data_IF_155716470728
#
_entry.id   IF_155716470728
#
_cell.length_a   1.000
_cell.length_b   1.000
_cell.length_c   1.000
_cell.angle_alpha   90.00
_cell.angle_beta   90.00
_cell.angle_gamma   90.00
#
_symmetry.space_group_name_H-M   'P 1'
#
loop_
_entity.id
_entity.type
_entity.pdbx_description
1 polymer ?
#
# COMPACT_ATOMS: atom_id res chain seq x y z
N UNK A 1 2.21 5.71 -2.36
CA UNK A 1 1.25 5.34 -3.51
C UNK A 1 1.42 4.01 -4.28
N UNK A 2 0.43 3.58 -4.43
CA UNK A 2 0.43 2.33 -5.44
C UNK A 2 -0.21 2.63 -6.78
N UNK A 3 0.34 1.64 -7.56
CA UNK A 3 -0.75 2.50 -9.40
C UNK A 3 -0.78 1.05 -9.54
N UNK A 4 -1.88 0.93 -10.76
CA UNK A 4 -2.08 -0.23 -11.70
C UNK A 4 -1.08 -0.82 -12.38
N UNK A 5 -1.65 -2.07 -12.72
CA UNK A 5 -0.23 -2.65 -13.38
C UNK A 5 0.31 -2.21 -14.73
N UNK A 6 -1.04 -1.84 -15.83
CA UNK A 6 -0.61 -1.16 -16.88
C UNK A 6 -0.26 0.31 -16.67
N UNK A 7 -0.27 1.19 -15.39
CA UNK A 7 0.43 2.30 -15.54
C UNK A 7 2.22 2.09 -14.60
N UNK A 8 2.27 0.63 -13.85
CA UNK A 8 3.74 0.56 -13.73
C UNK A 8 4.32 -0.26 -15.40
N UNK A 9 3.89 -0.82 -15.73
CA UNK A 9 3.99 -1.32 -17.12
C UNK A 9 4.74 -0.12 -18.46
N UNK A 10 3.36 0.99 -18.47
CA UNK A 10 3.92 2.66 -19.20
C UNK A 10 5.13 2.85 -18.86
N UNK A 11 5.24 3.33 -17.49
CA UNK A 11 6.55 3.81 -16.82
C UNK A 11 7.99 2.62 -16.85
N UNK A 12 7.75 1.00 -16.69
CA UNK A 12 8.77 0.34 -17.49
C UNK A 12 8.98 0.55 -19.13
N UNK A 13 8.10 0.68 -19.94
CA UNK A 13 8.51 0.97 -21.48
C UNK A 13 8.94 2.84 -21.47
N UNK A 14 8.65 3.35 -20.43
CA UNK A 14 9.53 4.86 -20.50
C UNK A 14 10.91 4.87 -20.36
N UNK A 15 11.41 3.59 -19.28
CA UNK A 15 12.67 3.42 -19.22
C UNK A 15 13.30 2.70 -19.67
N UNK A 16 12.61 2.34 -21.08
CA UNK A 16 13.04 0.95 -21.37
C UNK A 16 12.93 -0.84 -20.80
N UNK A 17 12.51 -0.76 -20.42
CA UNK A 17 11.89 -2.04 -19.78
C UNK A 17 11.08 -2.84 -21.24
N UNK A 18 11.27 -4.05 -21.22
CA UNK A 18 10.42 -4.75 -22.56
C UNK A 18 8.78 -4.72 -21.44
N UNK A 19 7.61 -4.92 -21.99
CA UNK A 19 6.59 -5.44 -21.41
C UNK A 19 5.56 -5.21 -22.78
N UNK A 20 4.75 -6.38 -22.60
CA UNK A 20 3.74 -6.73 -23.38
C UNK A 20 3.18 -5.66 -23.87
N UNK A 21 2.50 -5.79 -25.67
CA UNK A 21 2.00 -4.52 -26.12
C UNK A 21 0.51 -4.70 -25.48
N UNK A 22 -0.02 -3.08 -25.01
CA UNK A 22 -1.04 -3.80 -23.81
C UNK A 22 -1.97 -2.30 -23.69
N UNK A 23 -3.19 -2.14 -23.40
CA UNK A 23 -3.95 -1.28 -23.20
C UNK A 23 -4.96 -1.32 -22.06
N UNK A 24 -4.99 -0.19 -21.55
CA UNK A 24 -6.37 0.36 -20.22
C UNK A 24 -7.44 0.07 -21.05
N UNK A 25 -8.38 -0.80 -20.29
CA UNK A 25 -9.80 -0.78 -20.96
C UNK A 25 -11.05 -0.84 -19.99
N UNK A 26 -11.85 0.35 -20.02
CA UNK A 26 -12.78 0.67 -19.52
C UNK A 26 -13.95 0.12 -19.82
N UNK A 27 -14.71 -0.64 -21.07
CA UNK A 27 -15.52 -1.17 -21.17
C UNK A 27 -15.42 -2.00 -22.14
N UNK A 28 -16.59 -2.75 -22.20
CA UNK A 28 -16.26 -4.54 -23.73
C UNK A 28 -16.42 -3.68 -24.89
N UNK A 29 -16.70 -2.74 -25.74
CA UNK A 29 -16.46 -2.40 -26.47
C UNK A 29 -15.08 -1.70 -27.35
N UNK A 30 -14.42 -1.37 -25.80
CA UNK A 30 -13.12 -0.73 -26.09
C UNK A 30 -12.32 -1.87 -26.40
N UNK A 31 -12.98 -3.31 -25.73
CA UNK A 31 -11.71 -4.27 -25.74
C UNK A 31 -11.95 -4.76 -27.16
N UNK A 32 -12.61 -5.06 -27.89
CA UNK A 32 -12.85 -5.21 -29.25
C UNK A 32 -12.02 -4.60 -29.51
N UNK A 33 -12.26 -2.99 -29.76
CA UNK A 33 -11.76 -2.30 -30.88
C UNK A 33 -10.29 -2.26 -30.51
N UNK A 34 -9.26 -2.53 -29.16
CA UNK A 34 -8.11 -2.78 -28.96
C UNK A 34 -7.64 -4.35 -29.45
N UNK A 35 -8.24 -5.36 -29.42
CA UNK A 35 -8.09 -6.79 -29.91
C UNK A 35 -8.11 -6.65 -30.89
N UNK A 36 -8.13 -5.87 -31.64
CA UNK A 36 -8.64 -6.06 -33.51
C UNK A 36 -7.12 -5.01 -34.15
N UNK A 37 -6.33 -4.38 -32.97
CA UNK A 37 -4.95 -3.67 -33.09
C UNK A 37 -3.64 -4.47 -32.49
N UNK A 38 -4.35 -5.36 -31.92
CA UNK A 38 -3.23 -6.90 -31.46
C UNK A 38 -3.20 -7.71 -32.87
N UNK A 39 -1.61 -7.85 -32.97
CA UNK A 39 -1.06 -8.94 -33.95
C UNK A 39 -0.80 -10.23 -32.98
N UNK A 40 -1.79 -10.74 -32.51
CA UNK A 40 -0.96 -11.61 -31.52
C UNK A 40 -2.05 -13.42 -31.42
N UNK A 41 -1.50 -13.95 -31.28
CA UNK A 41 -2.24 -15.43 -31.44
C UNK A 41 -2.95 -15.75 -29.99
N UNK A 42 -2.10 -14.63 -29.11
CA UNK A 42 -3.05 -15.20 -27.53
C UNK A 42 -3.18 -13.76 -27.30
N UNK A 43 -4.85 -13.74 -26.76
CA UNK A 43 -4.76 -12.48 -25.62
C UNK A 43 -5.13 -12.36 -24.74
N UNK A 44 -4.50 -11.34 -23.38
CA UNK A 44 -4.82 -11.70 -22.08
C UNK A 44 -5.55 -10.16 -21.30
N UNK A 45 -6.52 -11.08 -20.96
CA UNK A 45 -7.52 -10.09 -20.23
C UNK A 45 -7.11 -9.88 -18.70
N UNK A 46 -6.66 -9.11 -18.26
CA UNK A 46 -6.13 -8.91 -16.61
C UNK A 46 -6.93 -7.65 -15.80
N UNK A 47 -8.11 -7.87 -14.78
CA UNK A 47 -8.29 -7.15 -13.93
C UNK A 47 -7.42 -5.93 -13.23
N UNK A 48 -7.79 -4.35 -13.10
CA UNK A 48 -6.85 -3.88 -12.54
C UNK A 48 -7.00 -3.68 -11.39
N UNK A 49 -6.73 -3.92 -10.21
CA UNK A 49 -6.97 -4.16 -8.54
C UNK A 49 -5.47 -3.55 -8.09
N UNK A 50 -5.49 -3.00 -7.04
CA UNK A 50 -3.98 -2.99 -6.01
C UNK A 50 -3.98 -4.10 -5.41
N UNK A 51 -3.94 -4.91 -5.36
CA UNK A 51 -3.68 -6.65 -4.94
C UNK A 51 -2.88 -7.53 -5.95
N UNK A 52 -2.40 -8.33 -5.34
CA UNK A 52 -1.55 -9.55 -6.00
C UNK A 52 -2.26 -10.41 -5.85
N UNK A 53 -2.30 -12.12 -6.64
CA UNK A 53 -3.02 -13.06 -6.52
C UNK A 53 -4.44 -13.14 -7.65
N UNK A 54 -4.31 -12.17 -8.24
CA UNK A 54 -5.41 -12.35 -9.44
C UNK A 54 -5.75 -13.00 -10.10
N UNK A 55 -4.52 -13.95 -10.54
CA UNK A 55 -4.75 -14.73 -11.42
C UNK A 55 -5.93 -16.06 -10.64
N UNK A 56 -4.95 -16.28 -9.47
CA UNK A 56 -6.26 -17.30 -8.40
C UNK A 56 -7.38 -17.20 -8.20
N UNK A 57 -7.25 -15.83 -7.86
CA UNK A 57 -9.44 -15.52 -8.21
C UNK A 57 -9.99 -14.98 -9.46
N UNK A 58 -9.22 -15.63 -10.22
CA UNK A 58 -9.85 -15.48 -11.97
C UNK A 58 -10.21 -14.06 -12.27
N UNK A 59 -9.09 -13.39 -11.79
CA UNK A 59 -9.12 -12.00 -12.60
C UNK A 59 -8.11 -11.60 -13.37
N UNK A 60 -7.26 -13.00 -13.93
CA UNK A 60 -6.75 -13.28 -15.37
C UNK A 60 -7.55 -13.91 -16.43
N UNK A 61 -8.06 -13.80 -17.29
CA UNK A 61 -8.26 -14.70 -18.30
C UNK A 61 -7.51 -14.66 -19.96
N UNK A 62 -7.24 -15.55 -20.28
CA UNK A 62 -6.85 -15.90 -21.48
C UNK A 62 -7.52 -16.17 -23.22
N UNK A 63 -7.27 -16.11 -24.02
CA UNK A 63 -7.91 -16.25 -24.94
C UNK A 63 -7.33 -16.63 -26.32
N UNK A 64 -7.67 -17.12 -27.58
CA UNK A 64 -6.91 -17.24 -28.83
C UNK A 64 -8.11 -16.74 -29.57
N UNK A 65 -9.01 -16.40 -29.69
CA UNK A 65 -10.50 -15.27 -30.00
C UNK A 65 -10.45 -13.83 -29.60
N UNK A 66 -10.15 -13.16 -30.30
CA UNK A 66 -10.42 -11.86 -30.47
C UNK A 66 -11.71 -11.27 -30.16
N UNK A 67 -12.76 -11.80 -30.60
CA UNK A 67 -14.33 -11.69 -30.69
C UNK A 67 -14.54 -11.96 -28.90
N UNK A 68 -13.76 -12.97 -28.45
CA UNK A 68 -14.13 -13.40 -26.83
C UNK A 68 -13.65 -12.21 -25.99
N UNK A 69 -12.86 -11.06 -26.40
CA UNK A 69 -11.90 -10.67 -25.27
C UNK A 69 -13.28 -9.37 -25.16
N UNK A 70 -14.14 -8.98 -25.79
CA UNK A 70 -15.68 -8.39 -25.39
C UNK A 70 -16.25 -8.81 -23.84
N UNK A 71 -16.59 -10.31 -24.46
CA UNK A 71 -17.24 -11.35 -23.53
C UNK A 71 -16.44 -11.51 -22.08
N UNK A 72 -15.13 -11.94 -21.86
CA UNK A 72 -14.62 -11.71 -20.78
C UNK A 72 -14.00 -10.26 -20.35
N UNK A 73 -14.10 -9.13 -21.10
CA UNK A 73 -14.29 -7.61 -20.27
C UNK A 73 -15.82 -7.67 -19.28
N UNK A 74 -16.51 -7.89 -20.18
CA UNK A 74 -18.01 -7.55 -19.84
C UNK A 74 -18.20 -8.79 -18.18
N UNK A 75 -17.66 -10.10 -18.16
CA UNK A 75 -17.47 -10.86 -17.48
C UNK A 75 -16.58 -9.97 -15.50
N UNK A 76 -15.88 -9.10 -16.46
CA UNK A 76 -14.86 -8.80 -15.16
C UNK A 76 -14.84 -7.70 -14.79
N UNK A 77 -15.33 -6.66 -15.61
CA UNK A 77 -16.15 -5.21 -15.17
C UNK A 77 -16.73 -5.17 -14.13
N UNK A 78 -16.53 -4.63 -12.86
CA UNK A 78 -18.06 -4.81 -12.20
C UNK A 78 -17.69 -5.37 -10.98
N UNK A 79 -17.30 -6.79 -11.53
CA UNK A 79 -16.54 -8.02 -10.37
C UNK A 79 -16.01 -7.60 -9.06
N UNK A 80 -16.54 -8.03 -8.01
CA UNK A 80 -16.01 -8.05 -6.86
C UNK A 80 -14.66 -9.17 -6.77
N UNK A 81 -13.12 -9.31 -7.21
CA UNK A 81 -12.36 -10.44 -6.50
C UNK A 81 -11.89 -10.06 -5.38
N UNK A 82 -11.97 -11.27 -4.95
CA UNK A 82 -11.58 -11.96 -3.39
C UNK A 82 -9.68 -12.43 -3.87
N UNK A 83 -8.97 -11.78 -3.09
CA UNK A 83 -7.69 -12.16 -2.83
C UNK A 83 -7.14 -12.34 -1.36
N UNK A 84 -6.40 -12.95 -1.19
CA UNK A 84 -5.46 -12.95 0.08
C UNK A 84 -5.12 -11.54 0.56
N UNK A 85 -4.68 -10.55 -0.80
CA UNK A 85 -4.32 -9.72 -0.42
C UNK A 85 -5.48 -8.59 -0.28
N UNK A 86 -6.96 -9.01 -0.55
CA UNK A 86 -7.64 -7.95 -0.44
C UNK A 86 -8.84 -8.23 0.51
N UNK A 87 -8.22 -9.62 1.57
CA UNK A 87 -9.46 -9.63 2.16
C UNK A 87 -10.72 -9.97 2.01
N UNK A 88 -11.60 -10.46 2.77
CA UNK A 88 -12.90 -10.74 2.32
C UNK A 88 -13.70 -10.16 2.09
N UNK A 89 -13.88 -8.62 1.97
CA UNK A 89 -14.70 -7.74 0.97
C UNK A 89 -14.17 -7.49 -0.76
N UNK A 90 -12.94 -8.12 -0.61
CA UNK A 90 -12.72 -7.80 -1.99
C UNK A 90 -12.54 -6.49 -2.67
N UNK A 91 -12.11 -6.85 -3.77
CA UNK A 91 -11.84 -5.42 -4.22
C UNK A 91 -12.97 -5.37 -5.83
N UNK A 92 -13.71 -4.05 -6.06
CA UNK A 92 -14.41 -3.86 -7.25
C UNK A 92 -13.63 -4.09 -8.34
N UNK A 93 -13.81 -4.37 -9.17
CA UNK A 93 -12.69 -4.25 -10.72
C UNK A 93 -13.48 -2.93 -11.86
N UNK A 94 -12.86 -1.97 -11.86
CA UNK A 94 -13.59 -0.90 -12.37
C UNK A 94 -12.79 -0.77 -14.01
N UNK A 95 -11.56 -1.66 -14.17
CA UNK A 95 -10.38 -1.31 -15.28
C UNK A 95 -9.90 -2.54 -15.52
N UNK A 96 -9.56 -2.77 -17.02
CA UNK A 96 -8.69 -3.90 -17.22
C UNK A 96 -7.82 -3.76 -18.35
N UNK A 97 -6.51 -4.28 -18.03
CA UNK A 97 -5.82 -4.74 -19.38
C UNK A 97 -6.10 -5.66 -19.90
N UNK A 98 -5.86 -5.06 -21.00
CA UNK A 98 -5.83 -6.16 -22.57
C UNK A 98 -4.35 -6.32 -23.11
N UNK A 99 -4.21 -7.45 -22.98
CA UNK A 99 -2.15 -7.10 -23.65
C UNK A 99 -2.09 -8.47 -24.74
N UNK A 100 -1.25 -8.90 -25.34
CA UNK A 100 -0.67 -9.61 -26.19
C UNK A 100 -0.63 -10.41 -25.13
N UNK A 101 -0.76 -11.71 -25.36
CA UNK A 101 0.13 -12.83 -24.61
C UNK A 101 1.60 -13.21 -24.98
N UNK A 102 2.73 -13.97 -24.09
CA UNK A 102 3.46 -13.93 -24.28
C UNK A 102 3.97 -15.41 -24.46
N UNK A 103 5.23 -16.23 -25.02
CA UNK A 103 5.67 -17.77 -25.27
C UNK A 103 6.36 -17.74 -23.57
N UNK A 104 6.29 -18.20 -22.67
CA UNK A 104 6.85 -18.43 -21.62
C UNK A 104 7.81 -19.40 -21.46
N UNK A 105 9.11 -19.28 -21.73
CA UNK A 105 10.33 -20.42 -21.38
C UNK A 105 10.51 -20.64 -20.06
N UNK A 106 10.65 -19.67 -19.10
CA UNK A 106 11.21 -19.25 -18.31
C UNK A 106 10.65 -18.02 -17.23
N UNK A 107 10.73 -18.67 -15.93
CA UNK A 107 9.67 -17.28 -15.20
C UNK A 107 10.54 -17.20 -14.33
N UNK A 108 10.54 -15.71 -13.80
CA UNK A 108 11.71 -15.07 -12.24
C UNK A 108 10.75 -14.42 -11.54
N UNK A 109 11.83 -13.96 -10.61
CA UNK A 109 11.23 -12.84 -9.86
C UNK A 109 12.50 -11.89 -9.57
N UNK A 110 12.02 -10.55 -10.21
CA UNK A 110 12.76 -9.37 -9.95
C UNK A 110 12.21 -8.31 -8.85
N UNK A 111 12.85 -7.83 -7.80
CA UNK A 111 12.64 -6.63 -7.31
C UNK A 111 13.45 -5.49 -7.01
N UNK A 112 13.64 -4.10 -6.57
CA UNK A 112 14.21 -3.28 -6.08
C UNK A 112 13.33 -2.47 -4.85
N UNK A 113 13.63 -2.39 -3.80
CA UNK A 113 13.49 -1.45 -2.79
C UNK A 113 14.53 -0.98 -1.88
N UNK A 114 14.14 -0.78 -0.78
CA UNK A 114 15.64 -0.11 0.38
C UNK A 114 15.26 -0.90 1.19
N UNK A 115 16.66 -1.90 1.38
CA UNK A 115 16.59 -2.85 2.25
C UNK A 115 16.77 -1.98 3.73
N UNK A 116 16.37 -2.48 4.79
CA UNK A 116 16.15 -1.75 6.06
C UNK A 116 17.36 -1.89 6.74
N UNK A 117 18.01 -3.01 7.03
CA UNK A 117 19.13 -3.40 7.75
C UNK A 117 20.15 -2.13 7.07
N UNK A 118 20.74 -2.33 5.64
CA UNK A 118 21.35 -1.66 5.22
C UNK A 118 21.02 0.05 5.00
N UNK A 119 19.55 0.35 4.27
CA UNK A 119 19.15 1.44 3.91
C UNK A 119 19.34 1.80 2.59
N UNK A 120 20.06 0.75 2.20
CA UNK A 120 20.46 0.77 0.30
C UNK A 120 18.93 0.35 -0.56
N UNK A 121 19.28 1.09 -2.01
CA UNK A 121 18.53 0.46 -2.67
C UNK A 121 19.25 -0.71 -3.29
N UNK A 122 18.26 -2.53 -3.19
CA UNK A 122 18.49 -3.86 -2.86
C UNK A 122 17.71 -4.19 -4.29
N UNK A 123 18.33 -4.68 -4.92
CA UNK A 123 17.52 -6.00 -5.81
C UNK A 123 17.28 -7.40 -5.28
N UNK A 124 15.87 -8.08 -5.56
CA UNK A 124 15.84 -9.06 -4.69
C UNK A 124 15.55 -9.71 -6.03
N UNK A 125 16.11 -11.27 -6.34
CA UNK A 125 15.69 -11.91 -7.67
C UNK A 125 15.65 -13.59 -7.36
N UNK A 126 14.93 -13.63 -7.84
CA UNK A 126 14.63 -15.44 -7.57
C UNK A 126 14.17 -16.18 -8.73
N UNK A 127 15.10 -17.12 -8.97
CA UNK A 127 14.46 -18.65 -10.21
C UNK A 127 13.15 -18.98 -9.85
N UNK A 128 12.62 -18.30 -8.99
CA UNK A 128 10.71 -18.82 -8.66
C UNK A 128 9.89 -17.91 -8.86
N UNK A 129 9.74 -17.31 -10.13
CA UNK A 129 8.78 -16.86 -10.92
C UNK A 129 7.61 -17.33 -10.26
N UNK A 130 6.44 -16.12 -10.15
CA UNK A 130 4.72 -16.34 -10.36
C UNK A 130 4.56 -16.62 -9.19
N UNK A 131 5.26 -16.52 -8.14
CA UNK A 131 4.82 -16.97 -6.99
C UNK A 131 5.13 -16.22 -5.58
N UNK A 132 4.59 -15.93 -4.79
CA UNK A 132 4.67 -15.16 -3.55
C UNK A 132 5.92 -15.29 -2.88
N UNK A 133 7.14 -14.12 -2.92
CA UNK A 133 8.18 -14.13 -2.92
C UNK A 133 8.04 -14.22 -1.30
N UNK A 134 7.93 -14.09 -0.51
CA UNK A 134 7.64 -14.16 1.25
C UNK A 134 7.45 -15.91 1.10
N UNK A 135 6.78 -16.69 0.29
CA UNK A 135 6.64 -17.83 0.31
C UNK A 135 7.68 -18.33 -0.03
N UNK A 136 8.55 -18.28 -0.86
CA UNK A 136 9.96 -18.55 -1.15
C UNK A 136 11.15 -18.32 -0.41
N UNK A 137 10.75 -16.71 0.61
CA UNK A 137 11.54 -16.43 1.54
C UNK A 137 11.63 -17.32 3.10
N UNK A 138 10.34 -17.99 2.82
CA UNK A 138 10.05 -18.77 4.49
C UNK A 138 10.59 -20.41 3.89
N UNK A 139 10.23 -21.04 2.81
CA UNK A 139 10.76 -22.20 2.21
C UNK A 139 11.39 -22.76 2.11
N UNK A 140 12.19 -21.42 1.28
CA UNK A 140 13.38 -21.62 0.21
C UNK A 140 14.56 -20.65 0.11
N UNK A 141 14.97 -20.21 1.61
CA UNK A 141 15.57 -18.79 1.27
C UNK A 141 17.15 -18.35 0.90
N UNK A 142 17.27 -19.74 0.27
CA UNK A 142 18.72 -19.54 -0.29
C UNK A 142 18.36 -19.57 -1.83
N UNK A 143 16.91 -19.47 -2.22
CA UNK A 143 16.97 -18.66 -3.50
C UNK A 143 16.67 -17.17 -3.68
N UNK A 144 16.73 -16.71 -2.52
CA UNK A 144 16.69 -15.23 -2.76
C UNK A 144 17.61 -14.64 -2.68
N UNK A 145 17.99 -14.48 -3.76
CA UNK A 145 19.15 -13.39 -4.39
C UNK A 145 19.05 -11.85 -3.93
N UNK A 146 19.92 -11.21 -2.93
CA UNK A 146 20.12 -9.85 -3.09
C UNK A 146 21.10 -9.31 -3.28
N UNK A 147 21.74 -8.27 -4.05
CA UNK A 147 22.61 -7.11 -4.42
C UNK A 147 22.01 -6.08 -4.00
N UNK A 148 22.81 -5.89 -3.09
CA UNK A 148 22.85 -4.37 -2.85
C UNK A 148 23.37 -2.98 -3.46
N UNK A 149 22.91 -2.24 -3.90
CA UNK A 149 23.38 -0.90 -4.70
C UNK A 149 23.85 0.28 -3.76
N UNK A 150 25.49 0.25 -3.38
CA UNK A 150 26.04 1.97 -3.18
C UNK A 150 25.49 2.85 -3.76
N UNK A 151 24.52 3.75 -2.89
CA UNK A 151 23.85 4.82 -3.46
C UNK A 151 24.49 5.67 -4.08
N UNK A 152 25.75 5.88 -3.08
CA UNK A 152 27.05 7.31 -3.69
C UNK A 152 27.78 6.69 -5.24
N UNK A 153 27.94 5.33 -5.62
CA UNK A 153 28.02 5.08 -6.76
C UNK A 153 27.06 4.51 -7.56
N UNK A 154 26.18 4.36 -7.25
CA UNK A 154 24.79 4.41 -8.01
C UNK A 154 24.72 2.47 -8.70
N UNK A 155 23.92 2.43 -9.79
CA UNK A 155 24.36 0.93 -10.53
C UNK A 155 25.02 0.42 -11.45
N UNK A 156 25.73 0.08 -11.11
CA UNK A 156 27.16 -0.72 -11.95
C UNK A 156 27.04 -1.91 -12.61
N UNK A 157 27.50 -2.19 -13.40
CA UNK A 157 27.47 -3.50 -14.69
C UNK A 157 27.92 -4.49 -13.92
N UNK A 158 28.71 -4.84 -12.73
CA UNK A 158 28.87 -5.68 -12.25
C UNK A 158 27.57 -5.95 -11.31
N UNK A 159 27.11 -4.84 -10.91
CA UNK A 159 25.85 -5.36 -10.34
C UNK A 159 25.00 -6.37 -10.76
N UNK A 160 24.30 -6.02 -12.14
CA UNK A 160 23.55 -6.79 -12.74
C UNK A 160 24.24 -7.89 -12.94
N UNK A 161 25.47 -8.50 -13.21
CA UNK A 161 26.05 -9.54 -13.36
C UNK A 161 26.06 -10.26 -12.39
N UNK A 162 26.39 -9.64 -11.31
CA UNK A 162 26.21 -10.66 -9.74
C UNK A 162 24.92 -11.49 -10.42
N UNK A 163 23.72 -10.68 -10.42
CA UNK A 163 22.41 -10.90 -10.03
C UNK A 163 22.07 -12.14 -11.58
N UNK A 164 22.61 -11.81 -12.27
CA UNK A 164 22.53 -12.59 -13.73
C UNK A 164 23.41 -13.92 -13.44
N UNK A 165 24.51 -13.98 -12.93
CA UNK A 165 25.08 -15.33 -12.44
C UNK A 165 24.63 -16.30 -11.47
N UNK A 166 24.24 -15.30 -10.42
CA UNK A 166 23.75 -15.86 -9.43
C UNK A 166 22.47 -16.35 -9.34
N UNK A 167 21.50 -15.98 -10.49
CA UNK A 167 19.95 -16.42 -11.41
C UNK A 167 20.53 -17.76 -11.71
N UNK A 168 21.78 -17.78 -12.39
CA UNK A 168 22.30 -19.35 -13.44
C UNK A 168 21.76 -18.61 -14.34
N UNK A 169 21.81 -17.59 -15.30
CA UNK A 169 21.37 -17.04 -16.75
C UNK A 169 22.12 -16.97 -17.74
N UNK A 170 23.57 -17.69 -17.13
CA UNK A 170 24.63 -18.19 -17.70
C UNK A 170 24.56 -19.70 -18.63
N UNK A 171 23.24 -20.65 -17.84
CA UNK A 171 23.25 -21.76 -18.24
C UNK A 171 21.62 -21.33 -18.70
N UNK A 172 20.77 -21.07 -18.29
CA UNK A 172 19.75 -20.79 -19.16
C UNK A 172 19.32 -20.64 -20.29
N UNK A 173 20.16 -19.20 -20.21
CA UNK A 173 19.86 -18.86 -21.93
C UNK A 173 21.06 -17.76 -21.94
N UNK A 174 22.08 -17.91 -21.91
CA UNK A 174 23.46 -16.85 -22.34
C UNK A 174 22.99 -15.42 -22.75
N UNK A 175 21.89 -15.53 -24.20
CA UNK A 175 21.85 -14.13 -24.75
C UNK A 175 21.06 -13.35 -24.23
N UNK A 176 20.89 -13.79 -22.95
CA UNK A 176 19.81 -12.58 -22.07
C UNK A 176 20.60 -12.31 -21.74
N UNK A 177 22.00 -12.43 -20.45
CA UNK A 177 22.56 -11.63 -19.68
C UNK A 177 22.52 -10.10 -20.02
N UNK A 178 23.47 -9.98 -21.16
CA UNK A 178 23.25 -8.29 -21.50
C UNK A 178 21.98 -7.52 -21.69
N UNK A 179 21.10 -8.13 -22.32
CA UNK A 179 19.45 -7.34 -21.92
C UNK A 179 19.32 -6.89 -20.44
N UNK A 180 19.75 -8.31 -19.62
CA UNK A 180 19.34 -8.64 -18.17
C UNK A 180 20.01 -7.03 -17.45
N UNK A 181 21.62 -6.93 -17.77
CA UNK A 181 22.00 -6.14 -17.25
C UNK A 181 21.65 -4.55 -17.27
N UNK A 182 20.71 -4.57 -18.61
CA UNK A 182 20.65 -2.89 -19.04
C UNK A 182 19.25 -2.84 -18.33
N UNK A 183 18.48 -3.85 -18.05
CA UNK A 183 17.21 -3.79 -17.65
C UNK A 183 17.15 -3.41 -16.41
N UNK A 184 18.07 -3.96 -15.19
CA UNK A 184 18.49 -3.78 -14.28
C UNK A 184 18.52 -2.52 -13.74
N UNK A 185 19.98 -1.51 -14.68
CA UNK A 185 19.98 -0.24 -15.09
C UNK A 185 19.13 0.42 -15.23
N UNK A 186 18.17 0.36 -16.13
CA UNK A 186 16.58 1.07 -16.05
C UNK A 186 16.01 1.04 -14.93
N UNK A 187 15.60 -0.01 -14.77
CA UNK A 187 15.17 -0.17 -13.58
C UNK A 187 15.49 0.59 -11.98
N UNK A 188 17.19 0.45 -11.72
CA UNK A 188 17.63 1.31 -10.71
C UNK A 188 17.03 2.81 -11.26
N UNK A 189 17.37 3.04 -12.28
CA UNK A 189 16.57 4.82 -12.57
C UNK A 189 15.46 5.02 -12.59
N UNK A 190 14.53 4.51 -12.77
CA UNK A 190 13.33 4.38 -12.66
C UNK A 190 12.98 4.19 -10.95
N UNK A 191 12.97 3.38 -10.35
CA UNK A 191 13.34 3.33 -9.01
C UNK A 191 13.67 5.06 -8.19
N UNK A 192 15.46 5.31 -8.65
CA UNK A 192 15.47 7.03 -8.16
C UNK A 192 14.88 7.80 -8.48
N UNK A 193 14.92 7.80 -9.64
CA UNK A 193 14.16 8.91 -10.31
C UNK A 193 12.90 9.41 -10.07
N UNK A 194 12.00 8.40 -10.00
CA UNK A 194 10.70 8.22 -9.92
C UNK A 194 10.12 8.49 -8.03
N UNK A 195 11.48 8.29 -7.41
CA UNK A 195 10.87 8.16 -5.94
C UNK A 195 10.13 6.77 -5.63
N UNK A 196 10.31 5.80 -6.22
CA UNK A 196 9.64 4.70 -6.06
C UNK A 196 10.24 4.36 -4.45
N UNK A 197 9.19 3.42 -3.97
CA UNK A 197 9.15 2.50 -2.60
C UNK A 197 9.45 1.32 -3.18
N UNK A 198 9.08 0.63 -4.14
CA UNK A 198 9.04 -0.53 -4.63
C UNK A 198 8.68 -0.55 -6.38
N UNK A 199 9.68 -1.53 -6.69
CA UNK A 199 9.37 -1.49 -8.07
C UNK A 199 9.38 -3.48 -8.40
N UNK A 200 8.52 -4.08 -9.11
CA UNK A 200 7.87 -5.43 -8.38
C UNK A 200 7.81 -5.90 -10.05
N UNK A 201 8.17 -6.87 -10.25
CA UNK A 201 8.24 -7.95 -11.64
C UNK A 201 8.08 -8.84 -11.45
N UNK A 202 6.74 -9.66 -11.73
CA UNK A 202 6.42 -10.97 -11.29
C UNK A 202 5.41 -11.58 -12.12
N UNK A 203 5.91 -12.13 -12.88
CA UNK A 203 6.59 -12.81 -13.10
C UNK A 203 7.88 -11.67 -14.07
N UNK A 204 8.93 -12.11 -14.21
CA UNK A 204 9.67 -11.30 -15.45
C UNK A 204 10.01 -12.64 -16.43
N UNK A 205 10.20 -12.85 -17.50
CA UNK A 205 9.63 -13.94 -18.44
C UNK A 205 10.95 -13.65 -19.18
N UNK A 206 11.86 -15.07 -19.67
CA UNK A 206 12.32 -15.32 -20.22
C UNK A 206 11.48 -16.15 -21.37
N UNK A 207 11.61 -15.46 -23.07
CA UNK A 207 10.81 -15.96 -23.61
C UNK A 207 11.06 -16.91 -24.45
N UNK A 208 10.28 -18.04 -25.34
CA UNK A 208 11.28 -19.03 -26.52
C UNK A 208 11.66 -18.14 -27.33
N UNK A 209 11.43 -17.29 -27.13
CA UNK A 209 12.20 -16.27 -28.67
C UNK A 209 13.78 -15.89 -28.15
N UNK A 210 13.85 -15.86 -27.02
CA UNK A 210 14.87 -15.42 -26.57
C UNK A 210 15.12 -13.90 -25.62
N UNK A 211 13.96 -13.75 -25.76
CA UNK A 211 14.05 -11.96 -24.87
C UNK A 211 13.49 -12.31 -23.46
N UNK A 212 13.92 -10.65 -23.07
CA UNK A 212 13.32 -10.58 -21.22
C UNK A 212 11.69 -9.66 -21.53
N UNK A 213 11.19 -10.16 -20.48
CA UNK A 213 9.60 -9.23 -20.91
C UNK A 213 9.19 -9.01 -19.64
N UNK A 214 9.21 -7.96 -18.91
CA UNK A 214 8.29 -7.99 -17.40
C UNK A 214 6.84 -7.80 -17.83
N UNK A 215 6.16 -9.29 -17.43
CA UNK A 215 4.46 -10.26 -17.67
C UNK A 215 3.97 -9.40 -17.25
N UNK A 216 4.48 -9.16 -15.56
CA UNK A 216 3.42 -8.13 -14.70
C UNK A 216 4.52 -7.36 -13.88
N UNK A 217 3.57 -6.30 -13.14
CA UNK A 217 4.49 -5.10 -12.75
C UNK A 217 3.69 -4.59 -11.73
N UNK A 218 4.13 -4.05 -10.18
CA UNK A 218 3.87 -3.67 -9.08
C UNK A 218 5.07 -2.43 -8.99
N UNK A 219 3.92 -1.36 -8.59
CA UNK A 219 5.49 0.36 -8.62
C UNK A 219 4.81 0.28 -7.11
N UNK A 220 4.86 1.09 -6.13
CA UNK A 220 4.85 1.89 -5.52
C UNK A 220 5.79 2.82 -5.22
N UNK A 221 5.50 3.94 -4.71
CA UNK A 221 6.23 5.35 -4.45
C UNK A 221 6.20 5.40 -3.42
N UNK A 222 7.34 6.71 -2.84
CA UNK A 222 7.74 7.77 -1.54
C UNK A 222 6.49 8.81 -1.24
N UNK A 223 5.56 8.65 -0.52
CA UNK A 223 4.45 9.26 -0.72
C UNK A 223 5.11 10.75 -0.20
N UNK A 224 6.25 10.83 0.54
CA UNK A 224 6.98 12.29 1.00
C UNK A 224 7.65 12.71 -0.40
N UNK A 225 8.13 12.06 -1.29
CA UNK A 225 8.41 12.19 -2.72
C UNK A 225 7.09 12.85 -4.17
N UNK A 226 6.32 12.42 -4.08
CA UNK A 226 4.97 12.54 -4.86
C UNK A 226 4.86 14.08 -5.14
N UNK A 227 5.46 14.76 -4.27
CA UNK A 227 5.30 16.55 -4.85
C UNK A 227 6.13 16.41 -5.91
N UNK A 228 7.35 16.00 -6.21
CA UNK A 228 8.18 16.67 -7.24
C UNK A 228 7.90 15.50 -8.53
N UNK A 229 6.63 14.86 -8.59
CA UNK A 229 6.20 13.70 -9.36
C UNK A 229 4.76 14.30 -9.83
N UNK A 230 4.15 15.03 -10.78
CA UNK A 230 2.72 15.49 -10.92
C UNK A 230 2.33 14.24 -12.26
N UNK A 231 3.05 13.66 -12.77
CA UNK A 231 3.11 12.78 -14.00
C UNK A 231 2.58 11.06 -12.96
N UNK A 232 3.07 11.19 -11.51
CA UNK A 232 2.85 9.88 -10.62
C UNK A 232 1.31 10.32 -10.19
N UNK A 233 1.39 11.62 -9.27
CA UNK A 233 0.53 11.95 -8.81
C UNK A 233 -0.77 11.57 -9.74
N UNK A 234 -1.02 12.17 -11.35
CA UNK A 234 -1.95 11.51 -11.66
C UNK A 234 -2.55 10.39 -12.08
N UNK A 235 -1.48 9.08 -11.83
CA UNK A 235 -1.65 7.48 -11.63
C UNK A 235 -2.93 7.23 -10.48
N UNK A 236 -2.95 8.10 -9.86
CA UNK A 236 -3.98 7.74 -8.37
C UNK A 236 -4.97 7.00 -8.77
N UNK A 237 -5.53 6.27 -7.88
CA UNK A 237 -6.58 6.07 -8.34
C UNK A 237 -7.50 5.72 -6.85
N UNK A 238 -8.27 6.66 -6.69
CA UNK A 238 -9.05 6.54 -5.15
C UNK A 238 -9.92 5.75 -4.94
N UNK A 239 -10.50 4.53 -6.32
CA UNK A 239 -11.28 3.86 -5.74
C UNK A 239 -10.85 2.89 -5.56
N UNK A 240 -9.05 2.65 -5.25
CA UNK A 240 -8.41 1.56 -4.65
C UNK A 240 -7.93 1.89 -3.25
N UNK A 241 -7.97 3.18 -2.80
CA UNK A 241 -7.66 3.51 -1.32
C UNK A 241 -8.98 3.20 -0.13
N UNK A 242 -8.22 3.45 0.99
CA UNK A 242 -9.48 3.61 2.08
C UNK A 242 -10.49 4.94 2.40
N UNK A 243 -11.02 4.61 2.50
CA UNK A 243 -12.20 6.05 1.80
C UNK A 243 -12.25 7.53 3.51
N UNK A 244 -11.73 6.49 4.54
CA UNK A 244 -11.00 7.01 5.76
C UNK A 244 -9.83 7.48 5.16
N UNK A 245 -9.02 7.14 5.28
CA UNK A 245 -7.75 7.60 4.76
C UNK A 245 -7.57 8.43 3.87
N UNK A 246 -8.63 8.63 3.06
CA UNK A 246 -8.42 9.78 1.95
C UNK A 246 -8.92 10.96 2.52
N UNK A 247 -9.91 11.18 3.33
CA UNK A 247 -10.32 11.65 4.44
C UNK A 247 -10.10 12.86 5.20
N UNK A 248 -8.59 11.59 5.64
CA UNK A 248 -7.75 11.67 6.38
C UNK A 248 -6.29 12.68 6.19
N UNK A 249 -6.47 12.25 4.98
CA UNK A 249 -5.31 13.22 3.88
C UNK A 249 -5.55 14.41 3.73
N UNK A 250 -7.41 14.54 3.12
CA UNK A 250 -7.17 15.67 2.63
C UNK A 250 -8.00 16.89 3.86
N UNK A 251 -7.92 16.33 5.38
CA UNK A 251 -7.61 17.00 6.26
C UNK A 251 -6.50 17.14 7.21
N UNK A 252 -5.45 16.89 6.51
CA UNK A 252 -3.68 16.98 6.48
C UNK A 252 -3.71 15.95 8.11
N UNK A 253 -3.94 15.18 7.79
CA UNK A 253 -4.20 13.98 9.37
C UNK A 253 -3.09 13.17 8.80
N UNK A 254 -2.49 11.64 9.74
CA UNK A 254 -1.95 10.59 9.41
C UNK A 254 -2.87 9.49 9.53
N UNK A 255 -3.47 8.97 8.87
CA UNK A 255 -4.59 8.26 9.23
C UNK A 255 -4.14 6.61 8.65
N UNK A 256 -4.51 5.49 9.69
CA UNK A 256 -4.09 4.50 8.63
C UNK A 256 -4.93 3.27 9.75
N UNK A 257 -6.13 2.81 8.40
CA UNK A 257 -7.29 1.71 9.44
C UNK A 257 -6.89 0.36 9.52
N UNK A 258 -7.29 0.20 10.25
CA UNK A 258 -7.33 -0.83 11.05
C UNK A 258 -8.10 -2.04 11.46
N UNK A 259 -8.29 -3.45 11.78
CA UNK A 259 -8.95 -4.07 11.97
C UNK A 259 -10.25 -3.93 13.20
N UNK A 260 -9.54 -2.93 14.70
CA UNK A 260 -9.98 -3.56 16.13
C UNK A 260 -11.36 -2.63 16.18
N UNK A 261 -11.56 -2.54 17.36
CA UNK A 261 -12.66 -1.57 17.81
C UNK A 261 -12.39 -0.54 18.70
N UNK A 262 -11.40 -0.02 19.19
CA UNK A 262 -10.52 0.91 19.77
C UNK A 262 -10.07 2.25 18.93
N UNK A 263 -10.65 3.30 18.75
CA UNK A 263 -10.24 4.30 17.91
C UNK A 263 -9.70 4.98 18.60
N UNK A 264 -8.54 5.40 17.98
CA UNK A 264 -7.15 6.45 18.65
C UNK A 264 -6.93 7.45 17.78
N UNK A 265 -6.89 8.27 18.56
CA UNK A 265 -6.31 10.12 18.36
C UNK A 265 -4.87 10.16 19.25
N UNK A 266 -4.00 10.48 18.92
CA UNK A 266 -2.85 10.68 19.62
C UNK A 266 -2.26 11.48 18.70
N UNK A 267 -1.25 12.47 19.66
CA UNK A 267 -0.28 13.27 18.97
C UNK A 267 1.61 12.44 18.67
N UNK A 268 2.05 12.13 17.64
CA UNK A 268 3.05 11.49 16.87
C UNK A 268 3.18 9.97 16.80
N UNK A 269 3.65 10.33 16.08
CA UNK A 269 3.86 8.65 15.58
C UNK A 269 4.36 7.34 16.39
N UNK A 270 4.96 8.17 17.49
CA UNK A 270 5.54 6.96 18.20
C UNK A 270 4.59 6.70 19.40
N UNK A 271 4.00 7.60 20.17
CA UNK A 271 3.31 7.74 21.16
C UNK A 271 1.89 7.20 20.41
N UNK A 272 1.84 6.77 19.49
CA UNK A 272 0.85 6.06 18.92
C UNK A 272 0.78 4.85 18.54
N UNK A 273 1.67 4.87 18.29
CA UNK A 273 2.44 3.06 18.49
C UNK A 273 2.30 2.44 20.05
N UNK A 274 2.60 3.09 20.49
CA UNK A 274 2.69 2.34 22.18
C UNK A 274 1.40 2.52 22.30
N UNK A 275 0.63 3.57 21.81
CA UNK A 275 -1.30 3.72 22.80
C UNK A 275 -1.73 2.31 21.92
N UNK A 276 -1.63 2.05 20.58
CA UNK A 276 -1.92 0.45 19.94
C UNK A 276 -1.65 -0.36 20.72
N UNK A 277 -0.21 -0.77 20.99
CA UNK A 277 0.69 -1.86 21.79
C UNK A 277 -0.17 -1.93 22.94
N UNK A 278 -0.42 -1.19 24.06
CA UNK A 278 -1.23 -0.78 25.14
C UNK A 278 -2.49 -1.29 25.23
N UNK A 279 -3.63 -0.86 24.40
CA UNK A 279 -5.05 -1.89 23.90
C UNK A 279 -4.53 -2.76 23.68
N UNK A 280 -3.41 -3.04 22.88
CA UNK A 280 -3.47 -4.99 22.75
C UNK A 280 -3.14 -5.58 24.06
N UNK A 281 -2.32 -5.15 24.91
CA UNK A 281 -1.72 -5.69 26.19
C UNK A 281 -3.21 -5.79 27.38
N UNK A 282 -3.94 -4.58 27.03
CA UNK A 282 -5.15 -4.55 27.88
C UNK A 282 -5.96 -5.65 27.41
N UNK A 283 -6.68 -6.16 26.24
CA UNK A 283 -7.25 -7.35 25.75
C UNK A 283 -8.39 -6.81 24.60
N UNK A 284 -7.85 -5.37 23.95
CA UNK A 284 -8.32 -4.94 23.32
C UNK A 284 -7.96 -4.60 21.47
N UNK A 285 -8.45 -4.40 20.65
CA UNK A 285 -7.63 -4.36 19.48
C UNK A 285 -8.03 -3.00 19.31
N UNK A 286 -6.68 -1.91 18.35
CA UNK A 286 -7.01 -0.66 17.74
C UNK A 286 -7.45 -0.79 16.21
N UNK A 287 -8.45 0.26 16.05
CA UNK A 287 -9.28 0.75 14.83
C UNK A 287 -8.17 1.57 13.93
N UNK A 288 -7.87 1.48 14.36
CA UNK A 288 -6.86 3.14 13.35
C UNK A 288 -5.43 3.43 14.30
N UNK A 289 -4.33 3.58 13.61
CA UNK A 289 -3.35 4.84 13.74
C UNK A 289 -4.14 6.16 13.25
N UNK A 290 -4.21 6.94 14.34
CA UNK A 290 -4.12 8.24 13.91
C UNK A 290 -3.34 9.15 14.62
N UNK A 291 -2.23 9.87 13.95
CA UNK A 291 -1.82 11.18 14.41
C UNK A 291 -1.98 12.56 14.17
N UNK A 292 -2.43 13.11 14.94
CA UNK A 292 -3.14 14.67 14.95
C UNK A 292 -2.02 15.56 15.12
N UNK A 293 -0.51 14.95 14.98
CA UNK A 293 0.63 16.10 15.05
C UNK A 293 0.57 16.98 15.88
N UNK A 294 1.94 17.39 15.88
CA UNK A 294 2.38 18.71 16.93
C UNK A 294 1.57 19.87 17.09
N UNK A 295 0.88 20.16 16.16
CA UNK A 295 -0.32 21.61 15.60
C UNK A 295 -1.26 21.40 16.09
N UNK A 296 -1.60 20.56 16.58
CA UNK A 296 -3.41 19.94 16.42
C UNK A 296 -3.88 21.01 17.26
N UNK A 297 -5.19 21.54 15.63
CA UNK A 297 -6.31 22.54 16.21
C UNK A 297 -7.49 21.88 16.10
N UNK A 298 -8.45 22.74 16.82
CA UNK A 298 -9.49 22.55 16.85
C UNK A 298 -10.33 21.78 15.58
N UNK A 299 -10.21 22.18 14.70
CA UNK A 299 -10.05 21.59 13.33
C UNK A 299 -9.96 20.28 13.20
N UNK A 300 -8.36 20.41 13.14
CA UNK A 300 -7.81 18.79 13.09
C UNK A 300 -8.56 17.55 13.58
N UNK A 301 -8.67 17.84 15.15
CA UNK A 301 -9.32 17.63 16.83
C UNK A 301 -10.47 16.68 15.69
N UNK A 302 -11.50 17.76 15.29
CA UNK A 302 -13.15 17.69 14.95
C UNK A 302 -13.14 16.64 14.05
N UNK A 303 -11.90 16.93 12.30
CA UNK A 303 -12.20 15.99 11.64
C UNK A 303 -11.40 14.10 11.93
N UNK A 304 -10.89 14.76 12.79
CA UNK A 304 -10.44 13.17 13.70
C UNK A 304 -11.57 12.44 14.02
N UNK A 305 -11.87 13.23 15.26
CA UNK A 305 -13.38 12.38 15.72
C UNK A 305 -14.49 11.61 14.39
N UNK A 306 -14.34 13.29 13.33
CA UNK A 306 -15.63 12.41 12.46
C UNK A 306 -15.22 11.28 11.55
N UNK A 307 -13.84 10.79 11.47
CA UNK A 307 -13.37 10.28 10.74
C UNK A 307 -13.24 8.78 11.45
N UNK A 308 -13.18 8.45 13.30
CA UNK A 308 -13.30 7.73 14.11
C UNK A 308 -14.53 7.49 13.77
N UNK A 309 -16.11 8.31 14.32
CA UNK A 309 -17.01 7.73 14.05
C UNK A 309 -17.93 7.53 13.14
N UNK A 310 -17.22 7.91 11.86
CA UNK A 310 -17.89 6.75 10.38
C UNK A 310 -17.24 5.60 10.28
N UNK A 311 -16.32 4.63 11.05
CA UNK A 311 -16.19 3.40 11.15
C UNK A 311 -16.86 2.79 12.02
N UNK A 312 -17.76 1.88 11.53
CA UNK A 312 -18.52 1.10 12.59
C UNK A 312 -18.07 -0.10 13.61
N UNK A 313 -17.11 -0.02 13.25
CA UNK A 313 -16.24 -1.13 14.01
C UNK A 313 -15.70 -0.38 15.56
N UNK A 314 -15.60 1.08 15.27
CA UNK A 314 -15.37 1.73 16.61
C UNK A 314 -16.35 1.68 17.69
N UNK A 315 -16.25 0.96 18.74
CA UNK A 315 -16.95 1.25 19.98
C UNK A 315 -16.56 1.87 20.97
N UNK A 316 -15.25 2.70 20.82
CA UNK A 316 -14.71 3.82 21.96
C UNK A 316 -13.89 3.83 21.36
N UNK A 317 -13.32 5.06 22.08
CA UNK A 317 -12.64 6.04 21.23
C UNK A 317 -11.17 6.70 22.65
N UNK A 318 -10.65 6.55 22.55
CA UNK A 318 -9.24 6.45 23.28
C UNK A 318 -8.10 7.71 22.71
N UNK A 319 -8.14 9.24 23.55
CA UNK A 319 -7.16 10.39 23.13
C UNK A 319 -6.25 9.91 23.97
N UNK A 320 -4.72 10.17 23.47
CA UNK A 320 -3.54 10.14 24.16
C UNK A 320 -2.65 11.00 23.72
N UNK A 321 -2.40 12.11 24.56
CA UNK A 321 -1.93 13.36 24.28
C UNK A 321 -0.65 13.51 25.14
N UNK A 322 0.55 13.81 24.70
CA UNK A 322 1.59 14.49 25.42
C UNK A 322 2.06 15.29 25.19
N UNK A 323 2.07 16.43 25.94
CA UNK A 323 1.96 18.05 25.69
C UNK A 323 3.13 18.37 25.89
N UNK A 324 4.10 18.41 24.47
CA UNK A 324 5.58 18.94 24.78
C UNK A 324 6.06 20.39 24.19
N UNK A 325 5.75 20.67 22.56
CA UNK A 325 5.17 21.89 22.29
C UNK A 325 3.94 21.75 22.05
N UNK A 326 3.14 20.72 21.93
CA UNK A 326 1.87 21.06 22.07
C UNK A 326 1.15 21.03 23.76
N UNK A 327 0.33 22.29 23.82
CA UNK A 327 -0.09 22.39 25.10
C UNK A 327 -1.45 21.60 25.46
N UNK A 328 -1.34 20.58 26.44
CA UNK A 328 -2.81 20.12 27.06
C UNK A 328 -4.54 20.86 26.70
N UNK A 329 -4.16 22.21 27.37
CA UNK A 329 -5.08 22.98 27.03
C UNK A 329 -6.29 23.54 25.78
N UNK A 330 -5.17 23.50 25.02
CA UNK A 330 -5.53 23.74 23.33
C UNK A 330 -5.95 22.84 23.39
N UNK A 331 -5.48 21.49 22.82
CA UNK A 331 -6.39 20.35 23.46
C UNK A 331 -7.55 19.96 23.72
N UNK A 332 -7.43 19.73 24.88
CA UNK A 332 -8.60 19.64 26.14
C UNK A 332 -10.02 20.77 25.14
N UNK A 333 -9.84 22.23 24.95
CA UNK A 333 -10.40 23.08 24.16
C UNK A 333 -11.14 22.78 23.18
N UNK A 334 -9.89 21.54 21.93
CA UNK A 334 -10.08 21.22 20.59
C UNK A 334 -11.15 20.10 20.58
N UNK A 335 -10.91 19.04 21.92
CA UNK A 335 -11.76 17.97 21.88
C UNK A 335 -13.32 18.48 22.38
N UNK A 336 -13.44 19.58 24.06
CA UNK A 336 -14.61 19.89 23.62
C UNK A 336 -15.47 20.68 22.98
N UNK A 337 -14.51 21.23 22.25
CA UNK A 337 -15.60 21.97 20.67
C UNK A 337 -16.17 21.25 19.94
N UNK A 338 -15.40 20.48 19.44
CA UNK A 338 -15.32 19.06 18.41
C UNK A 338 -16.44 17.87 18.78
N UNK A 339 -16.64 18.27 20.38
CA UNK A 339 -17.60 16.76 20.97
C UNK A 339 -19.19 17.61 21.00
N UNK A 340 -18.84 18.97 20.39
CA UNK A 340 -20.01 19.50 20.80
C UNK A 340 -20.66 19.52 19.25
N UNK A 341 -19.79 19.66 18.14
CA UNK A 341 -19.64 19.58 16.52
C UNK A 341 -20.39 18.37 16.71
N UNK A 342 -19.79 17.37 16.71
CA UNK A 342 -20.28 16.11 16.35
C UNK A 342 -20.55 14.84 17.45
N UNK A 343 -21.85 14.70 17.27
CA UNK A 343 -22.15 13.62 18.25
C UNK A 343 -21.61 12.35 18.87
N UNK A 344 -20.79 12.69 19.82
CA UNK A 344 -19.89 11.47 20.45
C UNK A 344 -21.00 10.53 21.04
N UNK A 345 -21.23 9.31 20.23
CA UNK A 345 -22.19 8.31 20.18
C UNK A 345 -21.57 7.19 20.90
N UNK A 346 -20.31 7.16 21.41
CA UNK A 346 -19.11 6.03 22.32
C UNK A 346 -18.57 6.36 23.32
N UNK A 347 -18.16 5.30 24.26
CA UNK A 347 -17.04 5.40 25.29
C UNK A 347 -16.02 6.38 24.67
N UNK A 348 -15.63 7.40 25.76
CA UNK A 348 -14.30 8.72 25.32
C UNK A 348 -13.68 8.72 26.54
N UNK A 349 -12.35 7.94 26.57
CA UNK A 349 -11.43 8.41 27.45
C UNK A 349 -10.46 9.33 27.14
N UNK A 350 -9.61 10.05 27.96
CA UNK A 350 -8.93 11.45 27.40
C UNK A 350 -7.86 10.87 28.62
N UNK A 351 -6.40 10.91 27.98
CA UNK A 351 -5.30 10.96 28.97
C UNK A 351 -4.42 12.51 28.42
N UNK A 352 -4.51 13.03 29.43
CA UNK A 352 -3.72 14.15 29.34
C UNK A 352 -2.32 14.03 30.03
N UNK A 353 -0.83 14.40 29.41
CA UNK A 353 0.21 14.34 30.00
C UNK A 353 1.06 15.44 29.70
N UNK A 354 1.98 16.10 30.05
CA UNK A 354 3.41 17.17 29.71
C UNK A 354 2.48 18.62 30.00
N UNK A 355 3.24 19.47 28.83
CA UNK A 355 2.72 20.82 29.12
C UNK A 355 1.37 21.46 29.52
N UNK A 356 0.97 21.97 31.03
CA UNK A 356 -0.38 22.12 31.24
C UNK A 356 -1.65 21.14 30.91
N UNK A 357 -1.08 20.09 31.20
CA UNK A 357 -2.17 18.38 31.49
C UNK A 357 -2.81 18.72 32.81
N UNK A 358 -2.53 19.33 34.06
CA UNK A 358 -3.27 19.81 34.79
C UNK A 358 -4.71 20.66 34.27
N UNK A 359 -4.54 21.76 33.96
CA UNK A 359 -5.23 22.89 33.45
C UNK A 359 -6.06 21.91 32.39
N UNK A 360 -5.90 21.47 31.17
CA UNK A 360 -6.33 20.76 30.07
C UNK A 360 -7.32 19.73 30.99
N UNK A 361 -7.24 18.92 32.01
CA UNK A 361 -7.72 17.88 32.60
C UNK A 361 -8.66 18.41 33.15
N UNK A 362 -8.46 19.69 33.77
CA UNK A 362 -9.44 20.32 34.62
C UNK A 362 -10.93 20.77 33.74
N UNK A 363 -10.37 21.71 32.23
CA UNK A 363 -11.81 22.16 31.27
C UNK A 363 -12.02 20.91 30.68
N UNK A 364 -11.45 19.44 30.78
CA UNK A 364 -12.44 18.53 30.11
C UNK A 364 -13.34 17.72 31.43
N UNK A 365 -12.98 17.81 32.73
CA UNK A 365 -13.61 17.31 33.62
C UNK A 365 -15.29 18.29 33.78
N UNK A 366 -14.83 20.00 33.89
CA UNK A 366 -15.83 21.02 34.14
C UNK A 366 -16.47 21.17 32.46
N UNK A 367 -16.46 20.52 31.30
CA UNK A 367 -16.93 20.54 29.88
C UNK A 367 -18.13 20.04 30.07
N UNK A 368 -18.88 19.23 30.87
CA UNK A 368 -20.34 18.03 31.20
C UNK A 368 -20.06 17.66 30.06
N UNK A 369 -18.92 16.91 29.32
CA UNK A 369 -18.71 15.49 28.48
C UNK A 369 -19.30 14.60 29.48
N UNK A 370 -19.78 13.47 28.84
CA UNK A 370 -19.40 12.07 29.18
C UNK A 370 -18.42 11.41 28.66
N UNK A 371 -17.40 11.57 29.16
CA UNK A 371 -15.87 11.52 29.24
C UNK A 371 -15.05 10.93 30.39
N UNK A 372 -14.20 9.79 30.42
CA UNK A 372 -13.79 9.47 31.28
C UNK A 372 -12.25 10.18 30.97
N UNK A 373 -11.15 10.67 32.23
CA UNK A 373 -9.74 11.21 32.33
C UNK A 373 -9.25 9.90 33.18
N UNK A 374 -7.81 9.69 32.74
CA UNK A 374 -6.62 8.88 32.66
C UNK A 374 -5.55 9.90 32.98
N UNK A 375 -5.03 9.29 34.43
CA UNK A 375 -3.90 9.92 34.79
C UNK A 375 -2.47 9.24 34.42
N UNK A 376 -2.70 8.35 33.69
CA UNK A 376 -1.50 6.92 32.91
C UNK A 376 -2.05 6.33 31.90
N UNK A 377 -1.10 5.99 31.09
CA UNK A 377 -1.36 5.33 29.45
C UNK A 377 -1.74 3.85 29.85
N UNK A 378 -1.74 3.20 31.20
CA UNK A 378 -2.28 1.98 31.16
C UNK A 378 -3.57 1.62 31.82
N UNK A 379 -3.58 2.85 32.66
CA UNK A 379 -5.06 2.97 33.59
C UNK A 379 -5.80 3.44 32.48
N UNK A 380 -5.50 4.25 31.63
CA UNK A 380 -6.68 4.48 30.08
C UNK A 380 -6.91 3.87 29.45
N UNK A 381 -6.28 2.63 28.86
CA UNK A 381 -6.20 1.56 27.92
C UNK A 381 -7.30 0.52 29.06
N UNK A 382 -6.95 0.15 30.11
CA UNK A 382 -8.03 -0.33 30.64
C UNK A 382 -9.00 0.17 30.82
N UNK A 383 -9.15 1.28 31.02
CA UNK A 383 -10.37 2.25 31.18
C UNK A 383 -11.34 2.02 30.13
N UNK A 384 -10.77 1.62 28.94
CA UNK A 384 -11.39 2.18 27.60
C UNK A 384 -11.96 0.88 27.38
N UNK A 385 -10.93 -0.61 27.53
CA UNK A 385 -11.05 -1.76 27.60
C UNK A 385 -12.48 -2.43 28.30
N UNK A 386 -12.50 -1.75 29.56
CA UNK A 386 -13.68 -2.02 30.25
C UNK A 386 -15.25 -1.46 29.93
N UNK A 387 -14.84 -0.67 29.18
CA UNK A 387 -16.01 0.90 29.00
C UNK A 387 -16.51 0.09 27.41
N UNK A 388 -15.49 -0.36 26.51
CA UNK A 388 -16.64 -1.09 24.92
C UNK A 388 -16.88 -2.76 25.50
N UNK A 389 -16.22 -3.31 25.95
CA UNK A 389 -15.83 -4.97 26.36
C UNK A 389 -14.58 -5.16 26.08
N UNK A 390 -14.00 -6.71 25.74
CA UNK A 390 -13.17 -7.42 25.33
C UNK A 390 -13.53 -7.43 23.97
N UNK A 391 -12.00 -7.02 23.13
CA UNK A 391 -12.98 -7.83 21.63
C UNK A 391 -12.82 -9.29 21.50
N UNK A 392 -14.02 -9.81 21.26
CA UNK A 392 -14.60 -10.98 20.72
C UNK A 392 -13.69 -11.91 20.35
#
# INVERSE_FOLDING_TARGET
MNVHEFQAKSLFAQFGVPVPRGKEITSPEAATAWANELDTPVFVVKAQIHAGGRGKAGGVKITKDKAACAGLAKELIGKTLVTHQTGPKGRKVHRLLVEEGANIAKELYLSILVDRDTGWPTFIASTEGGMEIEEVADKTPEKIIKEAIDPAVGFQGHNGRNVAFALGLQQIEPAVINPFVQMLGNLYRLFMEKNAALVEINPLIITKEKTLVALDGKVSFDDNGLFKHEDVQKMRDLNEEEPLEIEATANNLNYVKLDGNIGCMVNGAGLAMATMDVIKLAGSEPANFLDVGGGATKETVAAGFRILLKDPNVKGIFINIFGGIVRCERIAHGVIEAAKEVKITVPLVVRLQGTNAPEGRKLLADSGLKLEVADDLWEAAQKIVKLTGKAA
#
